data_IF_015933660891
#
_entry.id   IF_015933660891
#
_cell.length_a   1.000
_cell.length_b   1.000
_cell.length_c   1.000
_cell.angle_alpha   90.00
_cell.angle_beta   90.00
_cell.angle_gamma   90.00
#
_symmetry.space_group_name_H-M   'P 1'
#
loop_
_entity.id
_entity.type
_entity.pdbx_description
1 polymer ?
#
# COMPACT_ATOMS: atom_id res chain seq x y z
N UNK A 1 -12.80 12.52 -27.17
CA UNK A 1 -13.44 13.43 -26.37
C UNK A 1 -12.41 13.47 -25.15
N UNK A 2 -12.30 12.21 -24.23
CA UNK A 2 -11.73 11.93 -23.39
C UNK A 2 -9.87 12.21 -23.37
N UNK A 3 -9.33 12.17 -24.62
CA UNK A 3 -8.30 12.51 -25.27
C UNK A 3 -7.59 13.59 -24.51
N UNK A 4 -8.79 14.74 -25.08
CA UNK A 4 -8.42 15.77 -24.66
C UNK A 4 -8.56 16.64 -22.93
N UNK A 5 -9.64 15.80 -22.10
CA UNK A 5 -9.16 15.47 -20.76
C UNK A 5 -8.06 14.85 -20.62
N UNK A 6 -7.57 13.87 -20.76
CA UNK A 6 -6.51 13.50 -20.19
C UNK A 6 -5.01 14.39 -20.43
N UNK A 7 -4.99 14.69 -21.93
CA UNK A 7 -3.73 15.78 -22.18
C UNK A 7 -4.26 17.34 -20.88
N UNK A 8 -5.36 17.66 -20.83
CA UNK A 8 -5.23 18.89 -19.88
C UNK A 8 -4.59 18.91 -18.31
N UNK A 9 -5.22 17.03 -18.07
CA UNK A 9 -4.31 16.34 -17.08
C UNK A 9 -2.77 16.98 -16.60
N UNK A 10 -2.52 15.93 -17.58
CA UNK A 10 -1.08 15.46 -17.78
C UNK A 10 -0.41 16.80 -18.42
N UNK A 11 -0.86 17.65 -18.73
CA UNK A 11 -0.02 19.63 -19.30
C UNK A 11 -0.64 19.82 -17.96
N UNK A 12 -1.45 20.04 -16.87
CA UNK A 12 -1.75 20.77 -16.02
C UNK A 12 -0.26 20.19 -15.17
N UNK A 13 -0.11 19.20 -14.79
CA UNK A 13 1.05 18.43 -13.79
C UNK A 13 2.56 19.33 -14.48
N UNK A 14 2.64 18.73 -16.00
CA UNK A 14 3.73 18.95 -16.30
C UNK A 14 4.19 20.34 -16.11
N UNK A 15 3.32 21.04 -16.55
CA UNK A 15 3.42 22.99 -16.07
C UNK A 15 3.17 23.47 -14.59
N UNK A 16 3.08 22.64 -13.42
CA UNK A 16 3.10 22.99 -12.12
C UNK A 16 4.30 23.68 -11.83
N UNK A 17 4.31 24.66 -11.30
CA UNK A 17 5.67 25.46 -10.70
C UNK A 17 6.77 24.74 -9.40
N UNK A 18 7.85 25.48 -9.24
CA UNK A 18 8.39 24.37 -8.30
C UNK A 18 7.85 24.02 -7.02
N UNK A 19 6.98 25.11 -5.92
CA UNK A 19 6.07 24.66 -4.98
C UNK A 19 5.22 23.65 -5.14
N UNK A 20 4.64 23.42 -6.29
CA UNK A 20 3.64 22.77 -6.62
C UNK A 20 4.10 21.04 -6.57
N UNK A 21 5.51 21.03 -7.33
CA UNK A 21 5.92 19.49 -7.35
C UNK A 21 6.22 18.99 -5.94
N UNK A 22 7.10 20.10 -4.98
CA UNK A 22 7.46 19.52 -3.59
C UNK A 22 6.32 19.60 -2.67
N UNK A 23 4.97 20.07 -3.04
CA UNK A 23 3.59 19.37 -2.29
C UNK A 23 3.45 17.95 -2.61
N UNK A 24 3.16 17.64 -4.36
CA UNK A 24 3.12 16.75 -4.45
C UNK A 24 3.96 15.66 -4.05
N UNK A 25 5.33 15.72 -3.92
CA UNK A 25 6.52 15.40 -3.50
C UNK A 25 6.30 14.47 -2.06
N UNK A 26 5.93 15.70 -0.71
CA UNK A 26 5.41 15.67 0.46
C UNK A 26 4.19 15.05 0.51
N UNK A 27 3.48 15.17 -0.23
CA UNK A 27 1.88 14.06 -0.33
C UNK A 27 2.50 13.02 -0.90
N UNK A 28 2.82 12.55 -1.65
CA UNK A 28 3.25 10.90 -2.00
C UNK A 28 4.25 10.88 -0.86
N UNK A 29 4.88 11.11 -0.04
CA UNK A 29 6.12 10.75 0.84
C UNK A 29 5.18 10.47 1.95
N UNK A 30 4.38 11.42 2.54
CA UNK A 30 3.39 11.49 3.58
C UNK A 30 2.48 10.12 3.62
N UNK A 31 2.20 9.96 2.43
CA UNK A 31 1.56 8.51 2.24
C UNK A 31 1.72 7.21 1.81
N UNK A 32 3.55 7.24 1.92
CA UNK A 32 4.08 6.16 1.59
C UNK A 32 4.72 5.64 3.34
N UNK A 33 4.87 6.84 4.36
CA UNK A 33 5.36 6.62 5.41
C UNK A 33 3.87 6.57 6.16
N UNK A 34 2.49 6.95 6.10
CA UNK A 34 1.41 6.07 6.68
C UNK A 34 1.06 4.70 6.61
N UNK A 35 1.72 4.22 4.92
CA UNK A 35 1.26 2.80 4.48
C UNK A 35 2.35 1.96 5.43
N UNK A 36 3.22 2.84 5.58
CA UNK A 36 4.61 1.79 5.62
C UNK A 36 4.46 2.00 7.48
N UNK A 37 3.79 2.75 8.42
CA UNK A 37 3.29 2.66 9.84
C UNK A 37 2.22 2.06 10.08
N UNK A 38 1.17 1.93 9.16
CA UNK A 38 0.39 0.96 9.37
C UNK A 38 0.58 -0.47 9.20
N UNK A 39 1.01 -0.62 8.04
CA UNK A 39 2.10 -2.00 7.66
C UNK A 39 2.30 -2.67 9.34
N UNK A 40 3.58 -2.03 9.69
CA UNK A 40 4.75 -2.24 10.83
C UNK A 40 3.47 -2.34 11.85
N UNK A 41 2.44 -1.58 12.35
CA UNK A 41 1.77 -1.57 13.53
C UNK A 41 0.78 -2.65 13.31
N UNK A 42 -0.19 -3.37 12.43
CA UNK A 42 -1.78 -3.78 11.92
C UNK A 42 -0.99 -5.11 11.18
N UNK A 43 0.33 -5.21 10.93
CA UNK A 43 0.59 -6.24 9.81
C UNK A 43 2.06 -6.98 10.75
N UNK A 44 2.12 -7.60 11.76
CA UNK A 44 3.16 -8.70 12.50
C UNK A 44 3.69 -9.65 12.30
N UNK A 45 4.63 -9.87 11.74
CA UNK A 45 5.17 -11.15 11.17
C UNK A 45 5.02 -12.77 12.08
N UNK A 46 3.89 -12.68 12.30
CA UNK A 46 3.15 -13.46 13.30
C UNK A 46 3.41 -15.19 12.72
N UNK A 47 3.50 -15.09 11.20
CA UNK A 47 3.68 -16.65 10.69
C UNK A 47 4.74 -16.86 10.86
N UNK A 48 6.29 -16.42 10.67
CA UNK A 48 7.72 -16.34 10.99
C UNK A 48 8.13 -16.49 12.25
N UNK A 49 7.36 -15.83 13.15
CA UNK A 49 7.61 -16.14 14.80
C UNK A 49 7.13 -17.14 15.73
N UNK A 50 5.56 -17.90 14.85
CA UNK A 50 5.29 -19.18 15.32
C UNK A 50 5.55 -20.56 14.87
N UNK A 51 6.00 -20.38 13.50
CA UNK A 51 6.28 -21.85 12.89
C UNK A 51 7.68 -21.86 12.36
N UNK A 52 7.83 -23.32 12.36
CA UNK A 52 9.29 -23.64 11.54
C UNK A 52 9.57 -23.88 10.27
N UNK A 53 8.18 -24.36 9.50
CA UNK A 53 8.68 -24.73 8.28
C UNK A 53 7.13 -24.12 7.63
N UNK A 54 7.68 -24.43 6.37
CA UNK A 54 5.99 -23.50 5.50
C UNK A 54 5.26 -24.44 6.07
N UNK A 55 5.07 -25.96 5.98
CA UNK A 55 3.72 -27.02 5.99
C UNK A 55 3.06 -26.05 7.29
N UNK A 56 3.12 -26.08 8.50
CA UNK A 56 2.83 -25.46 9.44
C UNK A 56 2.39 -24.31 9.07
N UNK A 57 3.28 -23.57 8.47
CA UNK A 57 2.58 -22.56 8.37
C UNK A 57 1.22 -22.08 7.07
N UNK A 58 1.87 -22.84 6.41
CA UNK A 58 -0.02 -22.79 5.65
C UNK A 58 -0.80 -23.80 5.83
N UNK A 59 -1.15 -24.63 6.55
CA UNK A 59 -1.88 -25.68 7.61
C UNK A 59 -2.96 -24.33 8.11
N UNK A 60 -1.71 -23.50 9.33
CA UNK A 60 -2.37 -22.69 9.93
C UNK A 60 -3.23 -21.55 9.80
N UNK A 61 -3.04 -21.03 8.40
CA UNK A 61 -3.64 -20.06 7.69
C UNK A 61 -4.95 -20.51 7.01
N UNK A 62 -4.93 -22.04 6.11
CA UNK A 62 -5.83 -22.80 6.26
C UNK A 62 -6.67 -23.04 7.03
N UNK A 63 -6.78 -23.01 7.88
CA UNK A 63 -7.42 -23.74 9.07
C UNK A 63 -8.54 -22.18 9.69
N UNK A 64 -7.53 -21.16 9.94
CA UNK A 64 -8.03 -19.87 10.38
C UNK A 64 -9.00 -19.07 9.32
N UNK A 65 -8.68 -19.33 7.54
CA UNK A 65 -9.23 -19.00 6.48
C UNK A 65 -10.65 -19.63 6.39
N UNK A 66 -10.97 -21.48 6.64
CA UNK A 66 -12.10 -21.93 6.77
C UNK A 66 -13.00 -21.68 8.28
N UNK A 67 -12.42 -21.72 9.14
CA UNK A 67 -13.00 -22.09 10.48
C UNK A 67 -13.82 -20.60 10.51
N UNK A 68 -13.27 -19.36 10.19
CA UNK A 68 -13.43 -18.24 10.42
C UNK A 68 -14.57 -17.48 9.74
N UNK A 69 -15.14 -18.36 8.51
CA UNK A 69 -16.57 -18.71 7.90
C UNK A 69 -17.38 -18.71 8.18
N UNK A 70 -17.41 -19.52 9.67
CA UNK A 70 -18.69 -20.00 10.25
C UNK A 70 -19.06 -19.34 11.03
#
# INVERSE_FOLDING_TARGET
MIKKFINLYIEGFRNIGNTGKQLVGILFFKILIFFVIMKLLFFPNILNKNYKTDAERADHVIEQLTTKIK
#
